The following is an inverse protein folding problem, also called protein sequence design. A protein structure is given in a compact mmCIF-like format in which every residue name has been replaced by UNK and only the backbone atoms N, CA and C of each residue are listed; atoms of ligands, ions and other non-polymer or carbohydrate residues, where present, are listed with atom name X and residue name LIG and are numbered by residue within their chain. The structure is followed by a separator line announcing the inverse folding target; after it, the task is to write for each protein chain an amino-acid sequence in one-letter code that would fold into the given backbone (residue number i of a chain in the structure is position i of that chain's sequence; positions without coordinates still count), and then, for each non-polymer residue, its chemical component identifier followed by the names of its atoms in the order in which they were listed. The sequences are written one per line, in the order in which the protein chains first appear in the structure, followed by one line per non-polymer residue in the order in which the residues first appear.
data_IF_328907306862
#
_entry.id   IF_328907306862
#
_cell.length_a   1.000
_cell.length_b   1.000
_cell.length_c   1.000
_cell.angle_alpha   90.00
_cell.angle_beta   90.00
_cell.angle_gamma   90.00
#
_symmetry.space_group_name_H-M   'P 1'
#
loop_
_entity.id
_entity.type
_entity.pdbx_description
1 polymer ?
#
# COMPACT_ATOMS: atom_id res chain seq x y z
N UNK A 1 28.75 -0.18 7.87
CA UNK A 1 28.02 0.98 8.24
C UNK A 1 27.62 1.59 5.94
N UNK A 2 28.93 1.24 5.46
CA UNK A 2 28.45 1.45 4.07
C UNK A 2 26.95 0.13 4.12
N UNK A 3 26.54 -0.46 4.11
CA UNK A 3 25.35 -1.42 4.03
C UNK A 3 24.18 -0.29 4.06
N UNK A 4 23.79 -0.01 5.20
CA UNK A 4 22.93 0.70 5.42
C UNK A 4 22.58 1.85 4.60
N UNK A 5 23.80 2.54 4.33
CA UNK A 5 23.66 3.68 3.12
C UNK A 5 23.03 3.52 1.69
N UNK A 6 23.42 2.29 1.26
CA UNK A 6 22.74 1.07 0.04
C UNK A 6 21.79 0.96 0.22
N UNK A 7 21.21 0.68 1.05
CA UNK A 7 19.97 0.18 1.37
C UNK A 7 19.14 1.05 0.84
N UNK A 8 19.20 2.04 1.83
CA UNK A 8 18.04 3.43 1.72
C UNK A 8 18.19 3.58 0.32
N UNK A 9 19.07 3.80 -0.32
CA UNK A 9 19.28 4.48 -1.91
C UNK A 9 18.00 3.34 -2.82
N UNK A 10 18.07 2.01 -2.64
CA UNK A 10 17.39 1.30 -3.36
C UNK A 10 16.57 0.96 -2.78
N UNK A 11 15.84 1.47 -1.44
CA UNK A 11 14.55 1.21 -1.25
C UNK A 11 13.80 2.73 -1.71
N UNK A 12 14.75 3.76 -1.76
CA UNK A 12 14.02 5.02 -2.33
C UNK A 12 13.80 4.33 -4.23
N UNK A 13 14.84 4.15 -5.03
CA UNK A 13 14.49 3.61 -6.09
C UNK A 13 13.31 2.69 -6.46
N UNK A 14 12.97 1.58 -5.72
CA UNK A 14 11.97 0.88 -5.54
C UNK A 14 10.44 1.37 -5.03
N UNK A 15 10.59 2.79 -4.49
CA UNK A 15 9.06 3.19 -4.20
C UNK A 15 9.08 4.15 -5.38
N UNK A 16 9.96 4.62 -5.63
CA UNK A 16 10.09 5.72 -6.99
C UNK A 16 9.46 4.88 -8.65
N UNK A 17 10.15 3.49 -8.54
CA UNK A 17 9.33 2.82 -9.69
C UNK A 17 7.14 2.16 -9.32
N UNK A 18 7.43 2.06 -7.91
CA UNK A 18 6.45 1.95 -7.37
C UNK A 18 5.36 3.04 -7.55
N UNK A 19 5.65 4.18 -7.48
CA UNK A 19 4.94 5.88 -7.79
C UNK A 19 4.57 5.69 -9.46
N UNK A 20 5.75 5.38 -10.16
CA UNK A 20 5.70 5.79 -11.76
C UNK A 20 4.49 4.14 -11.53
N UNK A 21 4.45 3.67 -11.35
CA UNK A 21 3.28 2.66 -11.50
C UNK A 21 2.15 3.01 -11.20
N UNK A 22 1.95 3.39 -10.18
CA UNK A 22 0.64 3.87 -9.56
C UNK A 22 -0.09 4.94 -10.39
N UNK A 23 0.68 5.60 -11.39
CA UNK A 23 0.26 6.83 -12.12
C UNK A 23 -0.17 5.92 -13.48
N UNK A 24 0.70 5.08 -13.76
CA UNK A 24 0.33 4.38 -14.95
C UNK A 24 -1.21 4.04 -14.67
N UNK A 25 -1.41 2.69 -13.80
CA UNK A 25 -2.34 2.39 -13.32
C UNK A 25 -3.52 2.64 -13.28
N UNK A 26 -3.73 3.84 -12.84
CA UNK A 26 -4.65 4.94 -12.67
C UNK A 26 -4.65 5.46 -13.84
N UNK A 27 -4.20 5.88 -14.60
CA UNK A 27 -4.16 6.76 -15.92
C UNK A 27 -5.02 5.27 -17.07
N UNK A 28 -4.26 4.20 -17.04
CA UNK A 28 -4.66 3.17 -17.37
C UNK A 28 -6.07 2.69 -17.34
N UNK A 29 -7.18 2.89 -15.86
CA UNK A 29 -8.19 2.64 -15.41
C UNK A 29 -9.27 4.42 -15.53
N UNK A 30 -8.50 5.24 -16.23
CA UNK A 30 -9.19 6.35 -15.46
C UNK A 30 -10.74 6.50 -16.52
N UNK A 31 -11.18 5.95 -18.23
CA UNK A 31 -12.14 5.97 -18.51
C UNK A 31 -12.46 4.78 -18.14
N UNK A 32 -12.41 3.09 -17.32
CA UNK A 32 -13.37 2.24 -17.37
C UNK A 32 -14.08 2.89 -15.69
N UNK A 33 -15.38 2.04 -15.72
CA UNK A 33 -16.36 2.33 -15.00
C UNK A 33 -16.32 1.35 -13.77
N UNK A 34 -14.88 0.90 -13.51
CA UNK A 34 -14.37 -0.32 -12.50
C UNK A 34 -14.10 0.76 -11.12
N UNK A 35 -14.47 0.79 -10.39
CA UNK A 35 -14.65 0.86 -8.72
C UNK A 35 -12.70 0.89 -8.86
N UNK A 36 -12.18 1.86 -8.15
CA UNK A 36 -9.88 1.80 -8.09
C UNK A 36 -9.78 1.46 -6.29
N UNK A 37 -9.61 0.48 -6.30
CA UNK A 37 -9.27 -0.07 -4.67
C UNK A 37 -7.79 -0.21 -4.44
N UNK A 38 -6.86 0.49 -3.54
CA UNK A 38 -5.78 0.68 -3.30
C UNK A 38 -5.75 -0.24 -1.38
N UNK A 39 -4.55 -1.34 -1.79
CA UNK A 39 -4.38 -1.87 -0.58
C UNK A 39 -3.26 -2.12 -0.34
N UNK A 40 -2.52 -1.92 1.08
CA UNK A 40 -1.49 -1.62 1.55
C UNK A 40 -1.39 -2.65 2.57
N UNK A 41 -1.01 -3.57 2.43
CA UNK A 41 -0.70 -4.83 3.87
C UNK A 41 0.84 -4.29 4.32
N UNK A 42 0.85 -4.08 5.54
CA UNK A 42 1.87 -3.26 6.07
C UNK A 42 2.36 -1.99 6.03
N UNK A 43 1.88 -1.32 6.22
CA UNK A 43 1.39 0.30 5.90
C UNK A 43 2.66 1.15 6.32
N UNK A 44 2.62 0.55 7.53
CA UNK A 44 3.51 1.41 8.44
C UNK A 44 2.69 2.68 8.66
N UNK A 45 4.00 3.54 9.31
CA UNK A 45 3.31 5.18 9.03
C UNK A 45 3.59 5.84 8.08
N UNK A 46 3.56 5.37 6.83
CA UNK A 46 3.50 6.08 5.67
C UNK A 46 4.60 6.64 4.95
N UNK A 47 5.92 6.80 5.74
CA UNK A 47 7.19 7.33 5.81
C UNK A 47 8.39 6.56 6.24
N UNK A 48 9.25 6.65 5.66
CA UNK A 48 10.64 5.92 5.55
C UNK A 48 12.00 6.97 6.65
N UNK A 49 12.24 6.32 6.94
CA UNK A 49 13.87 6.89 7.78
C UNK A 49 14.70 6.78 6.96
N UNK A 50 15.36 7.86 6.26
CA UNK A 50 16.85 7.02 5.46
C UNK A 50 17.71 7.33 6.55
N UNK A 51 19.05 6.45 5.72
CA UNK A 51 20.23 6.23 6.43
C UNK A 51 20.60 7.07 7.37
N UNK A 52 20.69 8.39 6.94
CA UNK A 52 21.38 9.21 7.41
C UNK A 52 20.49 9.79 8.47
N UNK A 53 19.12 9.98 8.33
CA UNK A 53 18.28 10.30 9.61
C UNK A 53 18.03 11.79 9.48
N UNK A 54 18.51 12.30 7.88
CA UNK A 54 18.26 14.02 8.25
C UNK A 54 16.96 14.42 7.31
N UNK A 55 16.49 12.78 6.61
CA UNK A 55 15.08 13.20 5.47
C UNK A 55 14.38 11.78 5.70
N UNK A 56 13.21 12.32 5.36
CA UNK A 56 12.05 10.98 4.90
C UNK A 56 11.92 10.93 3.92
N UNK A 57 11.86 9.52 3.29
CA UNK A 57 11.43 9.13 2.04
C UNK A 57 9.45 8.73 2.00
N UNK A 58 8.92 9.09 1.30
CA UNK A 58 7.54 8.79 1.53
C UNK A 58 7.30 7.39 0.94
N UNK A 59 6.50 6.59 2.22
CA UNK A 59 6.33 5.00 2.50
C UNK A 59 5.24 5.02 1.46
N UNK A 60 4.81 3.89 0.89
CA UNK A 60 3.68 3.18 0.12
C UNK A 60 2.40 3.90 0.34
N UNK A 61 2.23 4.01 1.33
CA UNK A 61 0.67 4.69 1.88
C UNK A 61 0.48 5.81 1.64
N UNK A 62 1.59 6.71 1.65
CA UNK A 62 2.20 8.06 1.12
C UNK A 62 1.61 8.51 -0.17
N UNK A 63 2.67 7.62 -0.76
CA UNK A 63 2.73 7.21 -2.15
C UNK A 63 1.10 7.36 -2.99
N UNK A 64 0.50 6.68 -2.52
CA UNK A 64 -0.72 6.01 -3.05
C UNK A 64 -1.86 7.38 -2.66
N UNK A 65 -1.86 7.77 -1.70
CA UNK A 65 -2.78 9.08 -1.09
C UNK A 65 -2.16 10.37 -1.78
N UNK A 66 -1.00 10.18 -2.56
CA UNK A 66 -0.29 11.90 -3.40
C UNK A 66 -0.84 11.67 -4.10
N UNK A 67 -1.19 10.25 -5.21
CA UNK A 67 -0.97 10.39 -6.72
C UNK A 67 -2.14 11.22 -6.88
N UNK A 68 -1.59 11.64 -8.21
CA UNK A 68 -2.41 13.29 -9.07
C UNK A 68 -3.83 12.33 -9.37
N UNK A 69 -4.09 11.17 -9.72
CA UNK A 69 -5.40 10.51 -9.63
C UNK A 69 -5.50 9.93 -8.06
N UNK A 70 -6.22 9.88 -8.04
CA UNK A 70 -7.09 9.07 -6.77
C UNK A 70 -7.71 7.56 -7.02
N UNK A 71 -7.48 7.36 -6.01
CA UNK A 71 -8.10 5.86 -5.73
C UNK A 71 -9.51 6.34 -5.51
N UNK A 72 -10.83 5.37 -5.70
CA UNK A 72 -12.05 4.97 -5.01
C UNK A 72 -12.24 5.14 -3.19
N UNK A 73 -11.13 4.48 -2.91
CA UNK A 73 -10.98 3.29 -1.47
C UNK A 73 -9.88 2.86 -1.80
N UNK A 74 -9.48 3.37 -0.24
CA UNK A 74 -8.01 3.07 -0.03
C UNK A 74 -7.97 2.11 1.53
N UNK A 75 -7.27 0.83 1.96
CA UNK A 75 -7.32 -0.02 2.44
C UNK A 75 -6.02 -0.59 2.85
N UNK A 76 -5.27 0.06 4.53
CA UNK A 76 -4.16 0.54 4.66
C UNK A 76 -4.73 -1.17 6.04
N UNK A 77 -3.30 -2.14 6.12
CA UNK A 77 -2.86 -3.14 7.08
C UNK A 77 -1.99 -3.16 8.03
N UNK A 78 -1.64 -2.90 9.01
CA UNK A 78 -1.08 -2.71 9.83
C UNK A 78 -0.96 -3.56 11.38
N UNK A 79 -0.33 -4.44 11.59
CA UNK A 79 -0.02 -5.11 12.73
C UNK A 79 0.11 -4.39 13.93
N UNK A 80 0.71 -3.48 14.25
CA UNK A 80 1.29 -2.89 14.69
C UNK A 80 0.56 -1.77 14.94
N UNK A 81 -0.66 -1.46 16.33
CA UNK A 81 -1.07 -0.46 16.95
C UNK A 81 -0.74 0.45 17.11
N UNK A 82 0.45 1.37 17.41
CA UNK A 82 1.48 2.76 16.83
C UNK A 82 1.51 3.01 15.81
N UNK A 83 1.91 1.98 14.82
CA UNK A 83 2.34 2.49 13.41
C UNK A 83 0.75 2.77 12.71
N UNK A 84 -0.24 2.19 13.29
CA UNK A 84 -1.74 2.18 12.32
C UNK A 84 -2.31 3.61 12.82
N UNK A 85 -1.91 4.06 14.31
CA UNK A 85 -2.40 4.83 14.86
C UNK A 85 -1.61 6.55 14.21
N UNK A 86 -0.35 6.40 14.09
CA UNK A 86 0.42 7.35 13.28
C UNK A 86 -0.06 7.68 11.59
N UNK A 87 -0.04 5.93 11.26
CA UNK A 87 -0.93 6.57 9.90
C UNK A 87 -2.45 7.13 9.90
N UNK A 88 -2.96 6.79 10.70
CA UNK A 88 -4.24 7.23 10.90
C UNK A 88 -4.70 9.05 10.85
N UNK A 89 -3.25 9.97 11.92
CA UNK A 89 -2.93 10.80 12.31
C UNK A 89 -2.44 11.43 11.04
N UNK A 90 -1.58 11.03 9.95
CA UNK A 90 -1.21 11.29 8.79
C UNK A 90 -2.21 11.81 8.08
N UNK A 91 -3.12 10.89 7.96
CA UNK A 91 -4.02 10.97 7.21
C UNK A 91 -5.12 12.08 7.37
N UNK A 92 -5.57 11.81 8.41
CA UNK A 92 -6.35 13.20 9.42
C UNK A 92 -5.70 14.65 9.01
N UNK A 93 -4.41 14.75 8.87
CA UNK A 93 -3.63 16.00 8.95
C UNK A 93 -3.41 16.44 7.46
N UNK A 94 -2.57 15.74 6.64
CA UNK A 94 -2.27 15.63 5.77
C UNK A 94 -3.16 15.30 4.22
N UNK A 95 -4.42 14.25 4.49
CA UNK A 95 -5.15 13.98 3.61
C UNK A 95 -6.37 13.99 3.86
N UNK A 96 -6.64 14.86 5.14
CA UNK A 96 -8.47 14.91 5.09
C UNK A 96 -9.48 14.70 4.14
N UNK A 97 -9.17 14.73 3.37
CA UNK A 97 -10.16 15.30 1.76
C UNK A 97 -10.21 13.61 1.71
N UNK A 98 -9.36 12.82 1.86
CA UNK A 98 -9.54 11.57 1.63
C UNK A 98 -9.79 10.50 2.95
N UNK A 99 -10.02 11.36 3.85
CA UNK A 99 -10.39 10.36 5.23
C UNK A 99 -11.34 9.70 5.47
N UNK A 100 -12.33 10.04 4.45
CA UNK A 100 -13.85 9.03 4.52
C UNK A 100 -13.79 7.90 3.81
N UNK A 101 -12.78 7.97 2.26
CA UNK A 101 -12.24 7.17 1.47
C UNK A 101 -11.18 5.83 2.19
N UNK A 102 -11.08 5.92 3.00
CA UNK A 102 -9.53 5.32 3.65
C UNK A 102 -9.98 4.83 5.04
N UNK A 103 -9.93 3.19 4.87
CA UNK A 103 -10.12 2.43 6.31
C UNK A 103 -8.21 2.17 6.85
N UNK A 104 -8.16 2.31 7.97
CA UNK A 104 -7.00 1.27 8.53
C UNK A 104 -7.02 0.44 9.57
N UNK A 105 -6.58 -1.10 9.41
CA UNK A 105 -7.38 -2.32 10.20
C UNK A 105 -5.85 -2.52 10.49
N UNK A 106 -6.79 -2.90 12.07
CA UNK A 106 -5.39 -3.05 13.06
C UNK A 106 -5.49 -4.67 12.85
N UNK A 107 -4.58 -5.61 12.86
CA UNK A 107 -4.51 -7.12 13.34
C UNK A 107 -3.83 -7.78 12.03
N UNK A 108 -4.03 -9.21 11.76
CA UNK A 108 -3.15 -10.08 10.90
C UNK A 108 -3.36 -9.50 9.84
N UNK A 109 -2.41 -9.20 8.48
CA UNK A 109 -2.93 -9.47 7.62
C UNK A 109 -3.80 -10.60 6.67
N UNK A 110 -4.08 -11.71 6.63
CA UNK A 110 -4.35 -12.90 6.31
C UNK A 110 -5.72 -12.13 6.34
N UNK A 111 -6.17 -12.07 8.06
CA UNK A 111 -7.42 -12.31 8.41
C UNK A 111 -7.98 -10.95 7.42
N UNK A 112 -7.14 -9.84 7.93
CA UNK A 112 -7.97 -8.31 6.96
C UNK A 112 -7.65 -8.87 5.43
N UNK A 113 -6.97 -9.09 5.05
CA UNK A 113 -6.95 -9.20 3.76
C UNK A 113 -8.18 -10.16 3.20
N UNK A 114 -8.85 -11.30 3.76
CA UNK A 114 -9.65 -12.52 3.19
C UNK A 114 -11.22 -11.07 3.41
N UNK A 115 -11.00 -10.81 4.35
CA UNK A 115 -12.10 -9.60 4.64
C UNK A 115 -12.29 -8.59 3.91
N UNK A 116 -11.64 -7.93 3.38
CA UNK A 116 -11.47 -7.05 2.15
C UNK A 116 -11.62 -7.83 1.16
N UNK A 117 -10.99 -9.02 0.58
CA UNK A 117 -11.32 -9.45 -0.31
C UNK A 117 -13.23 -9.86 -0.42
N UNK A 118 -13.29 -9.97 0.60
CA UNK A 118 -15.25 -11.17 0.77
C UNK A 118 -15.64 -9.65 0.15
N UNK A 119 -15.87 -8.58 1.16
CA UNK A 119 -16.38 -7.62 1.13
C UNK A 119 -16.62 -6.33 -0.24
N UNK A 120 -15.97 -6.82 -1.05
CA UNK A 120 -15.91 -5.58 -2.19
C UNK A 120 -16.05 -7.35 -3.29
N UNK A 121 -16.93 -6.68 -4.30
CA UNK A 121 -17.62 -6.63 -5.45
C UNK A 121 -16.64 -6.74 -6.77
N UNK A 122 -15.56 -7.67 -6.77
CA UNK A 122 -14.75 -7.58 -7.81
C UNK A 122 -15.17 -7.09 -9.40
N UNK A 123 -16.40 -7.99 -9.03
CA UNK A 123 -17.07 -7.80 -10.91
C UNK A 123 -17.22 -6.30 -11.48
N UNK A 124 -16.94 -5.48 -10.78
CA UNK A 124 -17.30 -3.98 -10.43
C UNK A 124 -16.16 -3.11 -10.25
N UNK A 125 -15.18 -4.02 -9.95
CA UNK A 125 -13.69 -2.97 -8.80
C UNK A 125 -12.81 -4.10 -9.61
N UNK A 126 -10.98 -3.19 -9.08
CA UNK A 126 -10.15 -3.53 -9.99
C UNK A 126 -9.09 -2.68 -8.48
N UNK A 127 -8.51 -4.23 -8.05
CA UNK A 127 -7.40 -3.48 -6.97
C UNK A 127 -6.09 -3.29 -7.44
N UNK A 128 -5.36 -2.59 -6.44
CA UNK A 128 -3.57 -2.79 -6.47
C UNK A 128 -3.30 -2.70 -5.33
N UNK A 129 -2.67 -4.59 -5.24
CA UNK A 129 -2.28 -4.77 -3.27
C UNK A 129 -0.56 -4.26 -3.93
N UNK A 130 -0.03 -3.40 -2.70
CA UNK A 130 1.06 -3.43 -2.04
C UNK A 130 1.55 -4.42 -1.02
N UNK A 131 2.83 -5.03 -1.15
CA UNK A 131 3.29 -6.09 -0.47
C UNK A 131 4.25 -5.83 -0.44
N UNK A 132 4.94 -5.69 1.03
CA UNK A 132 6.29 -5.85 1.66
C UNK A 132 6.72 -7.10 2.20
N UNK A 133 7.55 -7.65 1.93
CA UNK A 133 8.30 -8.97 2.11
C UNK A 133 8.78 -8.92 3.47
N UNK A 134 9.81 -7.68 4.03
CA UNK A 134 10.16 -8.14 4.77
C UNK A 134 8.68 -7.90 6.31
N UNK A 135 7.95 -7.42 5.96
CA UNK A 135 6.55 -7.47 7.25
C UNK A 135 5.83 -8.33 6.92
N UNK A 136 6.08 -9.06 5.47
CA UNK A 136 4.68 -9.75 5.24
C UNK A 136 4.96 -11.05 5.99
N UNK A 137 3.45 -11.49 6.30
CA UNK A 137 2.99 -12.33 7.02
C UNK A 137 1.92 -13.04 6.58
N UNK A 138 1.69 -13.14 5.13
CA UNK A 138 0.72 -13.40 4.10
C UNK A 138 1.30 -14.51 3.60
N UNK A 139 0.21 -15.58 3.88
CA UNK A 139 0.43 -16.79 3.54
C UNK A 139 -0.37 -16.91 2.24
N UNK A 140 0.42 -18.58 1.43
CA UNK A 140 -0.18 -19.00 0.39
C UNK A 140 -1.87 -19.13 0.26
N UNK A 141 -2.02 -19.21 0.68
CA UNK A 141 -4.20 -19.37 1.14
C UNK A 141 -4.40 -17.97 0.60
N UNK A 142 -4.09 -17.17 1.50
CA UNK A 142 -4.67 -15.59 1.27
C UNK A 142 -3.90 -14.99 -0.39
N UNK A 143 -2.64 -15.44 -1.02
CA UNK A 143 -2.66 -15.01 -1.94
C UNK A 143 -2.91 -15.64 -3.44
N UNK A 144 -3.34 -16.95 -2.99
CA UNK A 144 -4.29 -17.62 -3.62
C UNK A 144 -6.17 -17.11 -4.00
N UNK A 145 -6.58 -16.48 -2.75
CA UNK A 145 -7.83 -15.65 -2.84
C UNK A 145 -7.75 -14.83 -3.37
N UNK A 146 -6.30 -13.85 -3.71
CA UNK A 146 -6.52 -12.21 -3.97
C UNK A 146 -5.86 -13.05 -5.28
N UNK A 147 -5.23 -13.99 -5.90
CA UNK A 147 -5.49 -14.37 -7.20
C UNK A 147 -6.98 -14.40 -8.09
N UNK A 148 -7.47 -15.35 -6.95
CA UNK A 148 -8.93 -16.06 -6.90
C UNK A 148 -10.05 -14.64 -7.89
N UNK A 149 -9.72 -13.49 -7.42
CA UNK A 149 -11.01 -12.21 -7.57
C UNK A 149 -10.26 -12.41 -9.28
N UNK A 150 -9.31 -12.27 -9.59
CA UNK A 150 -8.73 -11.93 -11.56
C UNK A 150 -8.88 -10.57 -11.32
N UNK A 151 -8.46 -9.52 -10.46
CA UNK A 151 -8.81 -8.36 -10.16
C UNK A 151 -8.10 -7.32 -9.76
N UNK A 152 -7.36 -7.85 -9.31
CA UNK A 152 -5.84 -7.40 -8.04
C UNK A 152 -4.90 -7.38 -8.37
N UNK A 153 -4.14 -6.42 -9.03
CA UNK A 153 -2.71 -6.16 -9.59
C UNK A 153 -1.82 -6.56 -8.30
N UNK A 154 -0.68 -7.03 -8.24
CA UNK A 154 0.40 -7.25 -6.97
C UNK A 154 1.53 -6.47 -6.93
N UNK A 155 1.55 -5.38 -6.44
CA UNK A 155 3.02 -5.19 -6.74
C UNK A 155 3.63 -5.36 -5.45
N UNK A 156 5.02 -6.36 -5.64
CA UNK A 156 5.82 -7.23 -4.69
C UNK A 156 7.33 -6.64 -4.43
N UNK A 157 7.34 -5.80 -3.02
CA UNK A 157 8.81 -5.36 -3.00
C UNK A 157 9.67 -6.51 -2.46
N UNK A 158 10.36 -7.12 -3.36
CA UNK A 158 11.42 -8.40 -3.14
C UNK A 158 12.58 -7.80 -2.70
N UNK A 159 13.15 -8.34 -1.33
CA UNK A 159 14.12 -8.22 -0.83
C UNK A 159 15.41 -8.97 -1.58
N UNK A 160 16.66 -7.83 -2.40
CA UNK A 160 17.65 -7.92 -2.60
C UNK A 160 19.19 -8.45 -1.54
N UNK A 161 18.78 -10.19 -1.68
CA UNK A 161 20.03 -10.34 -0.74
C UNK A 161 21.36 -9.87 -1.25
#
# INVERSE_FOLDING_TARGET
MTSQKFGGDWTAKKLNFFTSYLDAYLIALQNQKFKKIYIDAFAGTGEIETSDGEAYLAGSAKRALSAEKRFDYYYFIDSDESKASELEHMIDTEFPHLKRFTTVYRGDANEKLGKIINDIDWRFSRGLLFLDPYATQVDWATLERVAGTKSIDVWYLFPFS
#
